data_IF_940215448654
#
_entry.id   IF_940215448654
#
_cell.length_a   1.000
_cell.length_b   1.000
_cell.length_c   1.000
_cell.angle_alpha   90.00
_cell.angle_beta   90.00
_cell.angle_gamma   90.00
#
_symmetry.space_group_name_H-M   'P 1'
#
loop_
_entity.id
_entity.type
_entity.pdbx_description
1 polymer ?
#
# COMPACT_ATOMS: atom_id res chain seq x y z
N UNK A 1 17.21 1.61 -4.93
CA UNK A 1 16.82 0.98 -6.07
C UNK A 1 15.33 0.86 -6.46
N UNK A 2 14.58 1.31 -7.23
CA UNK A 2 13.18 1.51 -7.32
C UNK A 2 12.56 -0.24 -7.54
N UNK A 3 12.00 -0.29 -6.52
CA UNK A 3 11.40 -2.01 -6.76
C UNK A 3 10.45 -1.83 -7.77
N UNK A 4 10.36 -3.20 -8.94
CA UNK A 4 9.35 -3.08 -9.68
C UNK A 4 8.31 -3.28 -9.16
N UNK A 5 6.84 -3.12 -9.92
CA UNK A 5 5.75 -3.38 -9.22
C UNK A 5 5.44 -4.86 -9.71
N UNK A 6 6.29 -6.01 -9.29
CA UNK A 6 6.22 -7.26 -9.57
C UNK A 6 6.81 -7.23 -8.56
N UNK A 7 7.79 -6.78 -7.89
CA UNK A 7 8.16 -7.06 -6.80
C UNK A 7 7.62 -6.63 -5.63
N UNK A 8 7.21 -5.37 -5.67
CA UNK A 8 5.86 -5.17 -5.11
C UNK A 8 5.08 -5.69 -4.85
N UNK A 9 4.23 -5.95 -5.46
CA UNK A 9 3.17 -7.55 -5.16
C UNK A 9 3.81 -9.17 -4.55
N UNK A 10 5.05 -9.25 -4.82
CA UNK A 10 5.17 -10.86 -4.44
C UNK A 10 5.42 -10.45 -3.00
N UNK A 11 6.33 -9.00 -2.99
CA UNK A 11 6.12 -9.13 -1.24
C UNK A 11 5.24 -8.75 -0.50
N UNK A 12 4.45 -7.83 -0.73
CA UNK A 12 2.73 -8.39 -0.13
C UNK A 12 2.11 -9.50 -0.44
N UNK A 13 2.66 -10.30 -1.20
CA UNK A 13 2.02 -12.06 -1.37
C UNK A 13 2.29 -12.53 0.17
N UNK A 14 3.80 -12.58 0.10
CA UNK A 14 4.97 -13.10 1.13
C UNK A 14 4.40 -12.24 2.66
N UNK A 15 3.65 -11.16 2.65
CA UNK A 15 3.44 -10.55 4.22
C UNK A 15 2.24 -10.63 4.19
N UNK A 16 1.33 -10.67 3.40
CA UNK A 16 -0.04 -10.60 3.72
C UNK A 16 -0.47 -12.18 3.69
N UNK A 17 -0.31 -12.73 2.61
CA UNK A 17 -0.73 -14.35 2.10
C UNK A 17 -2.16 -14.21 1.71
N UNK A 18 -3.31 -13.39 2.23
CA UNK A 18 -4.67 -13.24 1.64
C UNK A 18 -4.61 -11.88 1.31
N UNK A 19 -6.13 -11.62 0.93
CA UNK A 19 -6.89 -10.14 1.11
C UNK A 19 -6.97 -9.91 2.34
N UNK A 20 -6.06 -8.55 2.86
CA UNK A 20 -6.69 -8.51 4.39
C UNK A 20 -7.60 -7.70 4.82
N UNK A 21 -8.37 -7.83 3.87
CA UNK A 21 -9.70 -7.60 4.33
C UNK A 21 -10.88 -8.46 4.33
N UNK A 22 -10.87 -9.34 3.40
CA UNK A 22 -12.01 -10.42 3.06
C UNK A 22 -11.09 -11.54 3.45
N UNK A 23 -9.89 -12.37 3.65
CA UNK A 23 -9.75 -12.73 3.58
C UNK A 23 -9.26 -14.13 2.34
N UNK A 24 -9.93 -13.35 0.99
CA UNK A 24 -9.63 -13.96 0.08
C UNK A 24 -8.10 -14.54 -0.29
N UNK A 25 -7.84 -15.29 -1.04
CA UNK A 25 -6.43 -16.20 -1.54
C UNK A 25 -5.89 -15.11 -2.08
N UNK A 26 -4.91 -14.92 -2.75
CA UNK A 26 -3.87 -13.84 -2.92
C UNK A 26 -3.90 -13.61 -4.72
N UNK A 27 -4.34 -15.09 -5.05
CA UNK A 27 -3.99 -14.49 -6.40
C UNK A 27 -5.61 -14.26 -6.99
N UNK A 28 -6.67 -13.85 -6.30
CA UNK A 28 -7.35 -13.10 -6.29
C UNK A 28 -8.04 -11.30 -5.95
N UNK A 29 -6.52 -11.10 -5.37
CA UNK A 29 -5.92 -9.88 -4.58
C UNK A 29 -5.14 -9.14 -5.31
N UNK A 30 -5.20 -7.63 -5.12
CA UNK A 30 -4.25 -6.95 -5.90
C UNK A 30 -3.42 -6.32 -4.89
N UNK A 31 -2.47 -6.03 -5.54
CA UNK A 31 -1.43 -4.84 -4.75
C UNK A 31 -1.90 -3.55 -5.01
N UNK A 32 -2.32 -2.96 -3.35
CA UNK A 32 -2.62 -1.55 -3.36
C UNK A 32 -1.98 -0.59 -2.72
N UNK A 33 -1.39 0.51 -3.09
CA UNK A 33 -0.66 1.39 -2.64
C UNK A 33 -1.65 2.26 -1.40
N UNK A 34 -1.53 2.21 -0.15
CA UNK A 34 -1.95 3.35 0.49
C UNK A 34 -1.78 4.98 0.32
N UNK A 35 -0.62 5.27 0.06
CA UNK A 35 -0.31 6.30 -0.31
C UNK A 35 -0.69 6.21 -1.91
N UNK A 36 -0.83 7.28 -2.62
CA UNK A 36 -0.99 7.31 -3.85
C UNK A 36 0.00 7.89 -5.08
N UNK A 37 0.69 6.86 -5.78
CA UNK A 37 1.65 6.91 -6.30
C UNK A 37 1.53 8.74 -7.22
N UNK A 38 -0.01 8.97 -7.57
CA UNK A 38 0.24 10.11 -8.49
C UNK A 38 0.46 11.30 -7.60
N UNK A 39 0.41 11.29 -6.34
CA UNK A 39 1.20 12.60 -5.57
C UNK A 39 2.60 12.66 -5.63
N UNK A 40 3.31 11.65 -5.95
CA UNK A 40 5.21 11.55 -6.03
C UNK A 40 5.50 11.92 -4.89
N UNK A 41 6.26 10.82 -4.68
CA UNK A 41 7.67 10.64 -3.99
C UNK A 41 7.99 12.06 -2.64
N UNK A 42 7.84 13.40 -3.25
CA UNK A 42 7.57 14.18 -2.77
C UNK A 42 6.50 14.76 -1.45
N UNK A 43 5.46 14.30 -1.69
CA UNK A 43 4.44 13.99 -1.44
C UNK A 43 4.71 12.90 -0.04
N UNK A 44 5.24 12.20 -0.01
CA UNK A 44 5.07 10.91 0.56
C UNK A 44 6.05 11.51 2.01
N UNK A 45 7.36 12.27 1.33
CA UNK A 45 8.64 12.56 2.18
C UNK A 45 7.91 13.94 3.05
N UNK A 46 7.33 14.55 2.85
CA UNK A 46 6.39 15.67 3.55
C UNK A 46 5.70 15.21 4.31
N UNK A 47 4.76 14.07 4.09
CA UNK A 47 3.76 13.39 4.97
C UNK A 47 4.09 13.04 6.28
N UNK A 48 5.17 11.91 5.51
CA UNK A 48 6.22 10.95 6.61
C UNK A 48 7.13 12.33 7.90
N UNK A 49 7.40 13.11 7.42
CA UNK A 49 8.03 14.13 8.18
C UNK A 49 7.10 14.64 8.94
N UNK A 50 5.55 15.03 8.27
CA UNK A 50 4.88 15.87 9.29
C UNK A 50 3.61 14.92 10.49
N UNK A 51 3.98 13.46 10.08
CA UNK A 51 2.87 12.28 10.44
C UNK A 51 3.79 11.25 11.49
N UNK A 52 5.48 11.25 11.41
CA UNK A 52 5.61 9.71 11.65
C UNK A 52 6.52 10.11 12.80
N UNK A 53 6.52 9.18 13.40
CA UNK A 53 7.71 8.73 14.06
C UNK A 53 8.74 7.79 13.39
N UNK A 54 9.91 7.58 14.34
CA UNK A 54 11.05 6.80 13.09
C UNK A 54 10.38 5.44 12.63
N UNK A 55 9.70 4.79 13.04
CA UNK A 55 9.16 3.43 12.68
C UNK A 55 8.08 2.60 11.45
N UNK A 56 7.59 4.30 11.30
CA UNK A 56 6.74 4.35 10.15
C UNK A 56 6.88 5.44 9.25
N UNK A 57 7.77 5.61 8.71
CA UNK A 57 9.02 6.06 7.53
C UNK A 57 8.44 5.13 6.32
N UNK A 58 8.05 5.41 5.34
CA UNK A 58 7.99 4.67 4.07
C UNK A 58 9.10 5.04 3.10
N UNK A 59 10.07 4.51 3.01
CA UNK A 59 10.97 5.15 1.73
C UNK A 59 10.94 5.60 0.80
N UNK A 60 10.17 4.72 0.02
CA UNK A 60 9.83 5.31 -1.09
C UNK A 60 8.24 4.53 -1.54
N UNK A 61 7.84 4.90 -2.94
CA UNK A 61 6.48 4.11 -3.14
C UNK A 61 6.14 2.86 -3.34
N UNK A 62 7.09 1.97 -3.55
CA UNK A 62 6.95 0.67 -3.63
C UNK A 62 7.31 -0.03 -2.13
N UNK A 63 7.20 0.58 -1.02
CA UNK A 63 8.03 0.39 0.25
C UNK A 63 6.86 -0.83 0.77
N UNK A 64 7.14 -1.73 1.29
CA UNK A 64 5.67 -3.03 1.23
C UNK A 64 5.03 -1.95 2.53
N UNK A 65 5.44 -1.36 3.45
CA UNK A 65 4.95 -0.54 4.37
C UNK A 65 3.44 0.50 3.37
N UNK A 66 3.88 1.03 2.62
CA UNK A 66 2.79 1.72 1.80
C UNK A 66 1.68 0.75 0.92
N UNK A 67 1.88 -0.73 1.40
CA UNK A 67 0.83 -1.53 0.49
C UNK A 67 -0.08 -2.43 1.03
N UNK A 68 -0.94 -2.94 0.62
CA UNK A 68 -1.84 -3.79 0.98
C UNK A 68 -2.17 -4.71 0.15
N UNK A 69 -2.55 -6.09 0.09
CA UNK A 69 -3.40 -6.78 -0.64
C UNK A 69 -4.50 -6.36 -0.48
N UNK A 70 -5.18 -6.49 -1.27
CA UNK A 70 -6.46 -5.97 -1.20
C UNK A 70 -7.53 -6.49 -2.41
N UNK A 71 -8.50 -6.93 -2.39
CA UNK A 71 -9.93 -7.50 -3.41
C UNK A 71 -9.83 -6.06 -4.14
N UNK A 72 -10.12 -6.45 -5.53
CA UNK A 72 -10.26 -5.67 -6.43
C UNK A 72 -10.93 -4.28 -6.58
N UNK A 73 -12.23 -4.56 -5.88
CA UNK A 73 -13.41 -3.92 -5.96
C UNK A 73 -12.60 -2.83 -4.95
N UNK A 74 -12.27 -3.33 -3.45
CA UNK A 74 -11.57 -2.60 -2.73
C UNK A 74 -10.58 -1.70 -3.28
N UNK A 75 -9.41 -2.17 -3.61
CA UNK A 75 -8.46 -1.83 -4.59
C UNK A 75 -8.68 -0.05 -5.17
N UNK A 76 -9.93 -0.01 -6.13
CA UNK A 76 -10.36 0.77 -6.68
C UNK A 76 -11.25 1.97 -5.84
N UNK A 77 -11.61 1.16 -4.92
CA UNK A 77 -12.16 2.77 -4.16
C UNK A 77 -11.31 3.12 -3.29
N UNK A 78 -10.20 2.49 -2.42
CA UNK A 78 -8.99 3.07 -1.93
C UNK A 78 -7.72 4.00 -2.87
N UNK A 79 -7.96 3.45 -4.27
CA UNK A 79 -7.31 4.59 -5.24
C UNK A 79 -7.77 5.32 -5.76
N UNK A 80 -9.24 5.65 -5.39
CA UNK A 80 -10.14 6.71 -5.74
C UNK A 80 -10.27 7.96 -4.58
N UNK A 81 -9.69 7.63 -3.50
CA UNK A 81 -9.96 8.29 -2.03
C UNK A 81 -11.25 8.25 -1.65
N UNK A 82 -12.45 7.23 -2.33
CA UNK A 82 -13.79 6.50 -1.71
C UNK A 82 -13.76 6.17 -0.53
N UNK A 83 -12.63 5.40 -0.35
CA UNK A 83 -12.51 4.37 1.28
C UNK A 83 -10.74 4.80 1.84
N UNK A 84 -11.25 4.53 2.99
CA UNK A 84 -9.41 5.15 3.86
C UNK A 84 -9.55 4.22 4.62
N UNK A 85 -8.56 3.29 5.11
CA UNK A 85 -8.57 2.66 6.69
C UNK A 85 -8.53 3.75 7.88
N UNK A 86 -9.11 3.58 8.92
CA UNK A 86 -9.28 4.11 10.27
C UNK A 86 -7.73 4.00 11.14
N UNK A 87 -7.52 4.48 11.97
CA UNK A 87 -6.45 4.17 12.87
C UNK A 87 -7.33 4.04 14.38
N UNK A 88 -7.05 3.19 14.68
CA UNK A 88 -7.64 2.23 16.15
C UNK A 88 -7.34 3.33 17.54
#
# INVERSE_FOLDING_TARGET
MATSQMDFRLVLIDRDGSCVVTGDIADDCDASHCLPHTKGDQYITDLMTYRSSEADIVRDISDPKNGLLLWRSLRARVGSGKSAFLRE
#
